data_IF_036173569259
#
_entry.id   IF_036173569259
#
_cell.length_a   1.000
_cell.length_b   1.000
_cell.length_c   1.000
_cell.angle_alpha   90.00
_cell.angle_beta   90.00
_cell.angle_gamma   90.00
#
_symmetry.space_group_name_H-M   'P 1'
#
loop_
_entity.id
_entity.type
_entity.pdbx_description
1 polymer ?
#
# COMPACT_ATOMS: atom_id res chain seq x y z
N UNK A 1 37.97 -34.30 -17.89
CA UNK A 1 38.03 -33.01 -17.38
C UNK A 1 36.57 -32.09 -18.11
N UNK A 2 35.23 -32.09 -17.72
CA UNK A 2 34.32 -31.52 -18.36
C UNK A 2 32.99 -30.96 -18.05
N UNK A 3 32.63 -32.05 -16.43
CA UNK A 3 31.64 -31.51 -15.46
C UNK A 3 31.18 -30.21 -15.04
N UNK A 4 32.67 -29.85 -14.14
CA UNK A 4 32.16 -28.63 -13.71
C UNK A 4 31.65 -26.90 -14.25
N UNK A 5 31.23 -27.15 -15.55
CA UNK A 5 30.73 -25.90 -16.00
C UNK A 5 29.27 -26.01 -15.97
N UNK A 6 28.70 -26.99 -15.43
CA UNK A 6 27.37 -27.02 -15.08
C UNK A 6 26.72 -26.65 -13.92
N UNK A 7 27.71 -26.59 -12.93
CA UNK A 7 26.86 -25.97 -11.56
C UNK A 7 26.53 -24.47 -11.19
N UNK A 8 26.82 -23.47 -12.48
CA UNK A 8 26.51 -21.74 -12.36
C UNK A 8 25.24 -21.88 -13.06
N UNK A 9 24.52 -22.72 -14.08
CA UNK A 9 23.36 -22.97 -14.46
C UNK A 9 22.29 -23.10 -13.42
N UNK A 10 22.84 -24.13 -12.12
CA UNK A 10 21.62 -24.15 -11.60
C UNK A 10 21.43 -23.52 -10.15
N UNK A 11 22.55 -22.50 -10.15
CA UNK A 11 22.48 -21.62 -9.39
C UNK A 11 21.44 -20.36 -9.83
N UNK A 12 22.08 -19.99 -11.04
CA UNK A 12 21.26 -19.12 -11.91
C UNK A 12 19.66 -19.42 -11.76
N UNK A 13 19.22 -20.41 -11.65
CA UNK A 13 17.48 -20.74 -11.51
C UNK A 13 17.20 -20.21 -10.53
N UNK A 14 17.78 -19.95 -9.20
CA UNK A 14 17.35 -19.89 -7.84
C UNK A 14 17.26 -18.34 -7.35
N UNK A 15 16.73 -17.45 -7.88
CA UNK A 15 16.18 -16.37 -7.59
C UNK A 15 14.89 -16.82 -7.68
N UNK A 16 14.49 -16.91 -6.46
CA UNK A 16 13.03 -17.29 -5.98
C UNK A 16 11.60 -16.28 -6.65
N UNK A 17 11.05 -16.57 -7.81
CA UNK A 17 10.18 -16.45 -7.87
C UNK A 17 9.05 -16.47 -6.98
N UNK A 18 9.30 -15.03 -6.06
CA UNK A 18 8.20 -14.91 -5.28
C UNK A 18 7.01 -14.57 -5.72
N UNK A 19 6.33 -15.79 -6.60
CA UNK A 19 5.01 -15.60 -6.83
C UNK A 19 4.00 -15.75 -5.73
N UNK A 20 3.46 -14.52 -5.32
CA UNK A 20 2.32 -13.91 -4.33
C UNK A 20 1.34 -14.95 -4.57
N UNK A 21 1.03 -15.63 -3.20
CA UNK A 21 -0.04 -16.75 -3.07
C UNK A 21 -1.82 -15.81 -3.95
N UNK A 22 -2.59 -16.29 -4.29
CA UNK A 22 -3.77 -15.68 -4.42
C UNK A 22 -4.45 -14.57 -3.58
N UNK A 23 -3.91 -14.71 -1.68
CA UNK A 23 -4.58 -13.59 -1.47
C UNK A 23 -3.78 -12.59 -1.91
N UNK A 24 -2.21 -12.54 -1.50
CA UNK A 24 -1.73 -11.56 -1.94
C UNK A 24 -1.80 -10.54 -3.24
N UNK A 25 -2.05 -11.30 -4.18
CA UNK A 25 -2.35 -10.53 -5.42
C UNK A 25 -4.00 -9.79 -5.27
N UNK A 26 -4.59 -10.16 -4.59
CA UNK A 26 -5.74 -9.40 -4.75
C UNK A 26 -5.37 -8.62 -3.64
N UNK A 27 -5.09 -8.33 -2.43
CA UNK A 27 -4.68 -7.79 -1.26
C UNK A 27 -4.15 -6.43 -2.57
N UNK A 28 -2.58 -6.89 -2.91
CA UNK A 28 -1.68 -5.66 -3.82
C UNK A 28 -2.56 -4.67 -4.82
N UNK A 29 -3.35 -5.69 -5.35
CA UNK A 29 -4.35 -5.01 -6.35
C UNK A 29 -5.18 -3.86 -5.36
N UNK A 30 -6.08 -4.40 -4.28
CA UNK A 30 -6.72 -3.24 -3.54
C UNK A 30 -5.94 -2.36 -3.50
N UNK A 31 -4.90 -2.59 -2.94
CA UNK A 31 -4.51 -1.50 -1.57
C UNK A 31 -3.58 -0.31 -3.17
N UNK A 32 -2.92 -1.26 -5.02
CA UNK A 32 -2.49 -0.10 -5.69
C UNK A 32 -4.25 0.77 -6.27
N UNK A 33 -5.04 0.22 -6.66
CA UNK A 33 -6.15 0.73 -6.56
C UNK A 33 -6.90 1.89 -5.76
N UNK A 34 -6.79 1.63 -4.74
CA UNK A 34 -7.03 2.89 -3.07
C UNK A 34 -6.04 3.57 -3.11
N UNK A 35 -5.18 3.63 -2.84
CA UNK A 35 -3.89 4.49 -2.85
C UNK A 35 -4.06 5.04 -4.04
N UNK A 36 -4.22 4.89 -5.33
CA UNK A 36 -4.51 5.78 -6.58
C UNK A 36 -5.54 6.56 -6.46
N UNK A 37 -6.68 5.80 -6.40
CA UNK A 37 -8.13 6.72 -6.04
C UNK A 37 -8.07 7.45 -5.11
N UNK A 38 -7.04 7.65 -3.55
CA UNK A 38 -6.93 7.95 -2.50
C UNK A 38 -6.27 10.06 -2.91
N UNK A 39 -5.32 9.14 -3.73
CA UNK A 39 -4.27 10.44 -3.96
C UNK A 39 -5.19 11.21 -5.70
N UNK A 40 -5.79 10.98 -5.53
CA UNK A 40 -6.88 11.93 -6.58
C UNK A 40 -8.30 12.21 -5.88
N UNK A 41 -8.23 12.22 -4.58
CA UNK A 41 -9.23 13.01 -3.52
C UNK A 41 -10.45 12.08 -4.03
N UNK A 42 -10.82 10.74 -4.57
CA UNK A 42 -12.11 10.36 -4.92
C UNK A 42 -12.39 11.08 -6.35
N UNK A 43 -11.78 11.88 -6.77
CA UNK A 43 -12.36 12.57 -8.35
C UNK A 43 -11.14 12.39 -9.31
N UNK A 44 -11.01 11.47 -10.37
CA UNK A 44 -10.17 11.01 -11.10
C UNK A 44 -9.92 12.20 -12.63
N UNK A 45 -9.15 12.51 -12.86
CA UNK A 45 -8.89 13.60 -13.51
C UNK A 45 -8.76 13.92 -15.02
N UNK A 46 -8.37 12.54 -15.09
CA UNK A 46 -8.39 12.13 -16.84
C UNK A 46 -7.61 10.31 -16.54
N UNK A 47 -8.45 9.30 -17.85
CA UNK A 47 -7.52 8.34 -18.01
C UNK A 47 -6.10 8.31 -18.40
N UNK A 48 -5.54 9.48 -18.92
CA UNK A 48 -4.28 9.62 -19.06
C UNK A 48 -3.05 9.80 -17.73
N UNK A 49 -4.01 10.66 -16.87
CA UNK A 49 -3.50 10.87 -15.43
C UNK A 49 -3.38 9.41 -14.47
N UNK A 50 -4.53 8.76 -14.68
CA UNK A 50 -5.00 7.34 -14.08
C UNK A 50 -3.92 6.91 -14.17
N UNK A 51 -3.97 6.18 -15.62
CA UNK A 51 -2.94 5.33 -16.13
C UNK A 51 -1.68 5.49 -15.52
N UNK A 52 -0.99 6.51 -15.45
CA UNK A 52 0.27 7.38 -15.36
C UNK A 52 0.94 7.30 -13.84
N UNK A 53 -0.46 7.22 -13.08
CA UNK A 53 -0.70 7.07 -11.73
C UNK A 53 -0.45 5.79 -10.93
N UNK A 54 -1.55 4.81 -11.58
CA UNK A 54 -0.93 3.41 -11.53
C UNK A 54 0.23 2.97 -11.78
N UNK A 55 0.59 3.24 -12.72
CA UNK A 55 2.07 2.95 -13.29
C UNK A 55 3.51 3.15 -12.76
N UNK A 56 2.90 4.49 -11.83
CA UNK A 56 3.73 4.58 -10.73
C UNK A 56 3.80 4.08 -9.25
N UNK A 57 2.56 4.03 -9.18
CA UNK A 57 2.15 2.95 -8.13
C UNK A 57 2.45 1.64 -8.11
N UNK A 58 2.23 1.11 -9.16
CA UNK A 58 2.67 -0.50 -9.55
C UNK A 58 4.20 -0.67 -9.38
N UNK A 59 5.33 0.22 -9.65
CA UNK A 59 6.67 0.87 -9.32
C UNK A 59 6.99 0.13 -8.09
N UNK A 60 6.64 0.90 -7.14
CA UNK A 60 6.50 0.76 -5.81
C UNK A 60 6.91 -0.68 -5.16
N UNK A 61 5.34 -1.39 -5.44
CA UNK A 61 5.64 -2.84 -5.46
C UNK A 61 6.17 -3.91 -5.83
N UNK A 62 7.34 -4.30 -5.98
CA UNK A 62 8.59 -5.08 -6.43
C UNK A 62 7.73 -5.95 -6.81
N UNK A 63 7.49 -7.23 -6.08
CA UNK A 63 7.21 -8.26 -5.71
C UNK A 63 5.59 -8.19 -6.56
N UNK A 64 4.99 -7.35 -6.92
CA UNK A 64 3.65 -7.17 -7.48
C UNK A 64 3.95 -6.70 -8.96
N UNK A 65 4.96 -5.98 -9.03
CA UNK A 65 5.24 -4.78 -10.07
C UNK A 65 4.79 -5.06 -11.60
N UNK A 66 5.90 -6.53 -11.71
CA UNK A 66 5.46 -6.72 -13.24
C UNK A 66 3.68 -7.41 -13.69
N UNK A 67 2.91 -7.83 -13.29
CA UNK A 67 1.88 -8.45 -13.12
C UNK A 67 0.88 -7.15 -12.68
N UNK A 68 0.96 -6.15 -12.13
CA UNK A 68 0.17 -4.71 -12.23
C UNK A 68 0.51 -3.62 -13.17
N UNK A 69 1.46 -3.60 -13.80
CA UNK A 69 2.07 -2.82 -15.03
C UNK A 69 1.02 -3.67 -16.36
N UNK A 70 0.99 -5.12 -16.26
CA UNK A 70 0.12 -5.78 -17.43
C UNK A 70 -1.78 -5.35 -16.96
N UNK A 71 -1.87 -5.58 -16.21
CA UNK A 71 -3.26 -5.56 -16.01
C UNK A 71 -3.09 -3.74 -16.21
N UNK A 72 -3.11 -3.26 -15.69
CA UNK A 72 -3.05 -1.27 -15.74
C UNK A 72 -2.97 -1.45 -17.19
N UNK A 73 -2.03 -1.42 -17.92
CA UNK A 73 -1.99 -1.53 -19.61
C UNK A 73 -2.71 -2.25 -20.17
N UNK A 74 -3.63 -2.91 -19.90
CA UNK A 74 -4.59 -4.13 -20.69
C UNK A 74 -6.31 -3.37 -20.12
N UNK A 75 -6.37 -3.31 -18.98
CA UNK A 75 -7.29 -2.90 -18.15
C UNK A 75 -7.61 -1.09 -18.38
N UNK A 76 -6.87 -0.53 -18.46
CA UNK A 76 -6.80 0.95 -17.79
C UNK A 76 -7.98 1.94 -18.62
N UNK A 77 -8.77 1.31 -19.53
CA UNK A 77 -10.00 2.14 -19.82
C UNK A 77 -11.53 1.89 -19.02
N UNK A 78 -11.18 0.11 -18.47
CA UNK A 78 -12.34 0.12 -17.60
C UNK A 78 -11.73 0.50 -15.79
N UNK A 79 -10.63 0.42 -15.92
CA UNK A 79 -10.08 1.21 -14.16
C UNK A 79 -10.78 2.54 -14.57
N UNK A 80 -10.44 3.04 -15.38
CA UNK A 80 -10.76 4.80 -15.34
C UNK A 80 -12.26 4.92 -15.47
N UNK A 81 -13.15 4.05 -16.02
CA UNK A 81 -14.85 4.07 -16.24
C UNK A 81 -15.34 3.76 -14.28
N UNK A 82 -14.78 2.80 -13.82
CA UNK A 82 -14.72 2.16 -12.33
C UNK A 82 -15.02 3.54 -11.76
N UNK A 83 -13.26 3.72 -11.90
CA UNK A 83 -12.97 5.18 -10.53
C UNK A 83 -14.20 6.41 -10.39
N UNK A 84 -14.96 6.59 -12.30
CA UNK A 84 -15.25 8.04 -12.24
C UNK A 84 -16.76 7.17 -11.75
N UNK A 85 -17.40 6.54 -11.75
CA UNK A 85 -18.37 5.67 -11.56
C UNK A 85 -19.33 5.87 -9.83
N UNK A 86 -18.60 7.29 -9.41
CA UNK A 86 -19.19 7.06 -7.94
C UNK A 86 -19.16 5.74 -6.69
N UNK A 87 -19.53 5.38 -7.17
CA UNK A 87 -19.69 3.38 -6.32
C UNK A 87 -18.49 2.94 -5.88
N UNK A 88 -17.07 3.57 -6.40
CA UNK A 88 -15.80 2.89 -6.35
C UNK A 88 -15.50 1.76 -5.67
N UNK A 89 -15.16 0.46 -5.51
CA UNK A 89 -14.85 -0.17 -4.94
C UNK A 89 -13.91 -1.47 -5.70
N UNK A 90 -12.46 -1.21 -5.17
CA UNK A 90 -11.24 -1.62 -5.82
C UNK A 90 -11.32 -3.81 -5.52
N UNK A 91 -12.18 -3.76 -4.72
CA UNK A 91 -12.49 -5.61 -4.61
C UNK A 91 -13.17 -5.89 -6.73
N UNK A 92 -14.11 -5.12 -6.79
CA UNK A 92 -15.15 -5.12 -7.91
C UNK A 92 -13.70 -5.38 -9.40
N UNK A 93 -13.13 -4.07 -9.91
CA UNK A 93 -11.82 -4.27 -10.72
C UNK A 93 -10.73 -5.35 -10.22
N UNK A 94 -10.92 -5.76 -9.00
CA UNK A 94 -9.55 -6.74 -8.98
C UNK A 94 -10.43 -8.31 -9.38
N UNK A 95 -11.26 -8.33 -9.02
CA UNK A 95 -11.94 -9.45 -9.28
C UNK A 95 -11.58 -9.81 -11.12
N UNK A 96 -12.52 -8.60 -11.38
CA UNK A 96 -12.52 -8.70 -13.21
C UNK A 96 -11.26 -8.71 -13.78
N UNK A 97 -9.93 -8.19 -13.04
CA UNK A 97 -8.23 -7.96 -13.51
C UNK A 97 -7.90 -9.79 -12.99
N UNK A 98 -9.16 -10.47 -12.79
CA UNK A 98 -8.89 -11.86 -12.00
C UNK A 98 -7.45 -11.85 -11.19
N UNK A 99 -7.20 -10.99 -10.40
CA UNK A 99 -6.19 -10.83 -9.40
C UNK A 99 -6.81 -11.47 -7.94
N UNK A 100 -8.56 -11.10 -8.02
CA UNK A 100 -9.21 -11.53 -7.06
C UNK A 100 -9.88 -12.86 -7.13
N UNK A 101 -10.11 -13.77 -6.44
CA UNK A 101 -11.07 -15.36 -6.71
C UNK A 101 -12.17 -14.74 -5.68
N UNK A 102 -13.20 -15.49 -5.85
CA UNK A 102 -14.64 -15.47 -5.81
C UNK A 102 -14.77 -15.33 -4.05
N UNK A 103 -13.81 -16.09 -3.47
CA UNK A 103 -13.98 -15.93 -1.46
C UNK A 103 -12.78 -15.27 -0.69
N UNK A 104 -12.10 -14.17 -1.64
CA UNK A 104 -12.03 -13.21 -1.27
C UNK A 104 -12.70 -11.96 -0.26
N UNK A 105 -12.56 -11.30 0.62
CA UNK A 105 -12.87 -10.53 1.62
C UNK A 105 -11.97 -9.29 0.70
N UNK A 106 -13.00 -8.18 0.84
CA UNK A 106 -12.84 -6.91 0.66
C UNK A 106 -11.75 -6.43 1.79
N UNK A 107 -10.85 -5.68 1.30
CA UNK A 107 -9.72 -4.87 2.21
C UNK A 107 -11.02 -3.84 3.42
N UNK A 108 -10.58 -4.02 4.39
CA UNK A 108 -11.35 -2.87 5.49
C UNK A 108 -10.57 -1.51 5.31
N UNK A 109 -11.85 -0.71 5.46
CA UNK A 109 -12.00 0.83 4.86
C UNK A 109 -11.08 1.44 5.68
N UNK A 110 -10.56 1.21 6.56
CA UNK A 110 -9.33 1.32 7.22
C UNK A 110 -7.94 0.94 7.21
N UNK A 111 -8.15 0.06 6.53
CA UNK A 111 -6.21 -0.60 6.12
C UNK A 111 -5.42 0.28 5.67
N UNK A 112 -4.61 0.50 6.35
CA UNK A 112 -3.37 1.60 5.95
C UNK A 112 -2.32 0.45 5.97
N UNK A 113 -1.54 0.56 4.52
CA UNK A 113 -0.49 -0.24 4.36
C UNK A 113 0.57 -0.53 5.07
N UNK A 114 1.02 -1.20 5.61
CA UNK A 114 2.11 -1.40 6.96
C UNK A 114 3.36 -0.79 6.79
N UNK A 115 3.98 0.62 7.09
CA UNK A 115 4.80 1.51 6.50
C UNK A 115 6.17 1.34 7.16
N UNK A 116 5.99 -0.21 7.67
CA UNK A 116 7.45 -0.77 8.33
C UNK A 116 8.71 -0.95 7.52
N UNK A 117 8.78 -1.05 6.39
CA UNK A 117 10.10 -0.91 5.38
C UNK A 117 10.66 0.14 5.16
N UNK A 118 9.85 1.36 5.03
CA UNK A 118 10.29 2.80 4.01
C UNK A 118 10.75 4.04 5.35
N UNK A 119 12.33 3.65 5.15
CA UNK A 119 13.28 4.67 6.11
C UNK A 119 12.91 5.95 4.83
N UNK A 120 11.79 7.14 5.36
CA UNK A 120 11.68 8.66 4.87
C UNK A 120 12.60 9.00 4.28
N UNK A 121 13.28 9.00 2.98
CA UNK A 121 14.41 10.16 2.49
C UNK A 121 14.44 11.43 2.48
N UNK A 122 13.44 11.95 2.67
CA UNK A 122 13.21 13.43 3.29
C UNK A 122 13.62 14.09 4.37
N UNK A 123 13.71 13.24 5.38
CA UNK A 123 14.19 13.66 6.57
C UNK A 123 15.99 14.09 6.58
N UNK A 124 16.51 13.42 6.19
CA UNK A 124 18.21 13.68 5.89
C UNK A 124 19.22 14.97 5.65
N UNK A 125 18.00 15.74 5.31
CA UNK A 125 18.13 17.21 5.20
C UNK A 125 18.46 18.23 5.97
N UNK A 126 17.23 17.90 6.99
CA UNK A 126 17.42 19.11 8.41
C UNK A 126 18.14 18.72 9.48
N UNK A 127 18.98 17.33 9.39
CA UNK A 127 19.54 16.63 11.08
C UNK A 127 21.37 17.53 10.96
N UNK A 128 21.71 18.48 9.92
CA UNK A 128 22.81 19.16 10.27
C UNK A 128 22.43 20.63 10.70
N UNK A 129 22.04 20.95 11.31
CA UNK A 129 21.82 22.28 11.18
C UNK A 129 20.82 23.13 12.87
N UNK A 130 21.37 22.37 13.74
CA UNK A 130 21.39 23.22 15.18
C UNK A 130 21.79 22.38 16.58
N UNK A 131 23.48 22.13 17.01
CA UNK A 131 23.46 21.84 18.24
C UNK A 131 24.76 22.69 19.13
N UNK A 132 23.53 23.60 19.35
CA UNK A 132 24.31 24.54 21.25
C UNK A 132 22.94 24.45 21.95
N UNK A 133 23.14 24.04 22.71
CA UNK A 133 23.59 23.72 23.95
C UNK A 133 22.68 24.53 25.35
N UNK A 134 22.85 24.06 26.61
CA UNK A 134 21.87 24.53 27.73
C UNK A 134 20.80 23.93 28.00
N UNK A 135 20.10 23.44 29.27
CA UNK A 135 20.02 23.19 29.98
C UNK A 135 19.18 22.74 31.19
N UNK A 136 19.46 21.77 32.00
CA UNK A 136 19.17 21.62 33.51
C UNK A 136 17.47 21.37 33.48
N UNK A 137 17.47 20.67 35.06
CA UNK A 137 15.52 20.11 35.74
C UNK A 137 14.72 19.00 34.95
N UNK A 138 14.05 18.55 35.77
CA UNK A 138 14.25 18.18 37.08
C UNK A 138 12.25 18.66 37.29
N UNK A 139 11.53 18.14 37.55
CA UNK A 139 11.13 16.65 37.97
C UNK A 139 10.22 15.62 38.52
N UNK A 140 9.56 15.05 39.38
CA UNK A 140 7.74 14.00 39.69
C UNK A 140 7.17 15.41 40.12
N UNK A 141 5.72 15.14 40.42
CA UNK A 141 5.16 13.98 40.73
C UNK A 141 3.71 14.17 40.84
N UNK A 142 2.20 13.50 41.13
CA UNK A 142 2.17 12.44 40.79
C UNK A 142 0.91 12.26 41.37
N UNK A 143 -0.03 11.41 40.58
CA UNK A 143 -1.04 10.22 40.97
C UNK A 143 -2.37 11.27 41.28
N UNK A 144 -3.83 10.86 41.75
CA UNK A 144 -4.51 9.45 42.10
C UNK A 144 -6.00 9.69 41.93
N UNK A 145 -6.32 9.39 40.76
CA UNK A 145 -8.09 7.98 40.39
C UNK A 145 -9.35 9.66 40.39
N UNK A 146 -10.48 8.61 40.60
CA UNK A 146 -11.48 9.08 39.97
C UNK A 146 -12.73 9.54 40.67
N UNK A 147 -14.48 9.85 40.03
CA UNK A 147 -15.39 9.04 40.22
C UNK A 147 -16.51 9.98 39.65
N UNK A 148 -17.80 9.46 39.39
CA UNK A 148 -18.64 10.16 38.76
C UNK A 148 -19.42 10.48 38.16
N UNK A 149 -20.55 10.36 37.32
CA UNK A 149 -22.01 10.83 37.30
C UNK A 149 -22.55 10.02 36.54
N UNK A 150 -24.29 9.79 37.29
CA UNK A 150 -25.43 9.65 36.58
C UNK A 150 -26.37 10.29 37.58
N UNK A 151 -27.21 10.53 37.22
CA UNK A 151 -28.40 9.68 37.15
C UNK A 151 -29.73 9.85 36.33
N UNK A 152 -30.60 8.89 36.11
CA UNK A 152 -31.84 8.50 35.04
C UNK A 152 -32.27 9.47 34.43
N UNK A 153 -33.31 9.52 33.30
CA UNK A 153 -34.71 9.42 32.91
C UNK A 153 -35.98 10.20 33.89
N UNK A 154 -36.61 10.89 32.86
CA UNK A 154 -38.04 11.06 32.97
C UNK A 154 -38.77 12.64 32.27
N UNK A 155 -39.11 12.10 30.85
CA UNK A 155 -40.66 12.48 30.72
C UNK A 155 -40.98 11.51 29.69
#
# INVERSE_FOLDING_TARGET
MRFLLLLPILYASLDPIQSLTPGENCEMCQIVLRTVFGHFSANVPSRKKLVNQLKHECKRHFNYRRRCLMAVKDQGDFLYREMTGGDFKPIKPCFIMKECKRLQSPLPEDFQPDNSTYLDTSTISELMLTTTTTNSSESMDTVTTPTTNAPSVLD
#
